data_IF_083483832317
#
_entry.id   IF_083483832317
#
_cell.length_a   1.000
_cell.length_b   1.000
_cell.length_c   1.000
_cell.angle_alpha   90.00
_cell.angle_beta   90.00
_cell.angle_gamma   90.00
#
_symmetry.space_group_name_H-M   'P 1'
#
loop_
_entity.id
_entity.type
_entity.pdbx_description
1 polymer ?
#
# COMPACT_ATOMS: atom_id res chain seq x y z
N UNK A 1 22.73 -11.83 24.23
CA UNK A 1 21.56 -11.84 23.13
C UNK A 1 21.20 -13.41 23.51
N UNK A 2 20.02 -13.74 23.51
CA UNK A 2 19.80 -15.25 23.27
C UNK A 2 19.68 -15.50 21.49
N UNK A 3 20.65 -16.71 21.24
CA UNK A 3 20.62 -16.92 19.73
C UNK A 3 19.58 -17.38 18.94
N UNK A 4 18.82 -16.63 18.69
CA UNK A 4 17.62 -17.27 18.30
C UNK A 4 17.86 -18.72 17.07
N UNK A 5 16.81 -19.44 17.46
CA UNK A 5 17.04 -21.00 16.32
C UNK A 5 16.99 -20.45 15.00
N UNK A 6 18.51 -20.71 13.83
CA UNK A 6 18.53 -20.59 12.97
C UNK A 6 17.10 -20.98 12.07
N UNK A 7 15.96 -19.56 10.79
CA UNK A 7 15.23 -19.93 10.61
C UNK A 7 15.32 -21.11 9.33
N UNK A 8 14.47 -22.05 9.84
CA UNK A 8 14.47 -23.05 8.70
C UNK A 8 14.01 -22.87 7.50
N UNK A 9 14.86 -22.84 6.69
CA UNK A 9 14.36 -22.50 5.21
C UNK A 9 13.72 -23.83 4.71
N UNK A 10 12.36 -23.45 4.16
CA UNK A 10 11.34 -24.52 3.66
C UNK A 10 12.17 -24.98 2.32
N UNK A 11 12.09 -26.61 2.65
CA UNK A 11 12.33 -27.37 1.47
C UNK A 11 11.46 -27.54 0.59
N UNK A 12 11.45 -26.40 -0.44
CA UNK A 12 10.08 -26.28 -1.27
C UNK A 12 10.57 -26.52 -2.73
N UNK A 13 11.93 -26.55 -2.94
CA UNK A 13 12.43 -26.96 -3.93
C UNK A 13 12.85 -25.86 -4.73
N UNK A 14 12.43 -25.05 -3.68
CA UNK A 14 12.68 -23.20 -5.26
C UNK A 14 14.09 -22.77 -4.72
N UNK A 15 15.06 -22.11 -5.74
CA UNK A 15 16.46 -21.39 -5.45
C UNK A 15 15.65 -20.57 -5.19
N UNK A 16 17.12 -19.59 -4.05
CA UNK A 16 16.50 -18.31 -3.65
C UNK A 16 16.45 -17.46 -4.69
N UNK A 17 16.85 -17.25 -6.05
CA UNK A 17 16.44 -16.26 -7.14
C UNK A 17 14.43 -16.86 -6.90
N UNK A 18 14.03 -17.86 -7.23
CA UNK A 18 12.51 -17.85 -7.13
C UNK A 18 12.15 -17.39 -6.36
N UNK A 19 12.31 -17.36 -4.87
CA UNK A 19 12.11 -17.16 -3.58
C UNK A 19 11.52 -15.70 -4.31
N UNK A 20 12.79 -14.59 -4.72
CA UNK A 20 12.47 -13.33 -4.32
C UNK A 20 11.67 -13.16 -5.56
N UNK A 21 11.25 -14.03 -6.65
CA UNK A 21 10.47 -13.72 -7.55
C UNK A 21 8.99 -13.61 -7.19
N UNK A 22 8.71 -14.15 -6.03
CA UNK A 22 7.51 -14.67 -5.78
C UNK A 22 6.65 -13.34 -5.46
N UNK A 23 5.62 -13.32 -5.88
CA UNK A 23 4.32 -12.72 -4.56
C UNK A 23 4.50 -12.18 -3.67
N UNK A 24 4.40 -11.41 -2.43
CA UNK A 24 4.27 -11.62 -1.41
C UNK A 24 3.06 -10.77 -1.17
N UNK A 25 2.53 -10.99 0.01
CA UNK A 25 1.76 -10.34 0.69
C UNK A 25 2.15 -10.54 1.95
N UNK A 26 2.53 -9.01 2.53
CA UNK A 26 2.43 -8.70 4.06
C UNK A 26 1.21 -7.99 4.74
N UNK A 27 1.05 -8.28 5.83
CA UNK A 27 0.09 -8.07 6.75
C UNK A 27 0.50 -7.03 8.05
N UNK A 28 0.42 -5.95 7.84
CA UNK A 28 0.97 -5.49 9.60
C UNK A 28 -0.37 -5.07 10.07
N UNK A 29 -0.87 -6.12 11.62
CA UNK A 29 -1.46 -5.56 11.79
C UNK A 29 -0.99 -5.39 13.63
N UNK A 30 -2.06 -5.06 14.19
CA UNK A 30 -1.92 -5.10 15.67
C UNK A 30 -2.28 -3.72 16.51
N UNK A 31 -2.34 -3.65 18.02
CA UNK A 31 -2.46 -2.17 18.10
C UNK A 31 -1.43 -1.28 18.71
N UNK A 32 -2.08 0.07 18.62
CA UNK A 32 -0.71 0.83 18.52
C UNK A 32 -0.32 1.36 17.42
N UNK A 33 0.31 2.38 16.88
CA UNK A 33 1.39 2.85 16.01
C UNK A 33 2.38 2.01 15.50
N UNK A 34 2.45 2.45 13.84
CA UNK A 34 3.86 1.88 13.77
C UNK A 34 3.51 0.99 11.92
N UNK A 35 1.96 0.53 11.94
CA UNK A 35 1.90 -0.27 11.23
C UNK A 35 1.56 -0.16 9.52
N UNK A 36 1.51 1.06 9.50
CA UNK A 36 1.55 2.11 8.29
C UNK A 36 3.16 2.74 7.56
N UNK A 37 3.74 3.01 9.58
CA UNK A 37 5.16 3.42 8.90
C UNK A 37 6.08 2.25 8.45
N UNK A 38 5.70 0.86 8.72
CA UNK A 38 6.24 -0.71 8.50
C UNK A 38 5.60 -0.38 6.85
N UNK A 39 4.56 0.10 6.40
CA UNK A 39 4.38 -0.02 5.06
C UNK A 39 5.20 0.61 4.20
N UNK A 40 5.07 1.70 4.61
CA UNK A 40 5.83 2.98 3.98
C UNK A 40 7.21 2.74 3.36
N UNK A 41 8.02 2.39 4.81
CA UNK A 41 9.49 1.83 4.89
C UNK A 41 9.47 0.86 4.04
N UNK A 42 8.72 0.01 4.11
CA UNK A 42 8.99 -1.15 2.51
C UNK A 42 8.56 -0.38 1.08
N UNK A 43 7.61 0.72 1.15
CA UNK A 43 7.55 1.27 -0.38
C UNK A 43 8.50 2.13 -0.55
N UNK A 44 9.02 2.48 0.26
CA UNK A 44 10.15 3.34 0.07
C UNK A 44 11.56 2.69 -0.48
N UNK A 45 11.53 1.15 0.17
CA UNK A 45 12.67 0.33 -0.51
C UNK A 45 12.70 -0.68 -2.53
N UNK A 46 10.70 -0.20 -2.22
CA UNK A 46 10.40 -0.48 -3.61
C UNK A 46 10.31 0.42 -4.53
N UNK A 47 10.44 1.79 -4.05
CA UNK A 47 10.84 2.57 -5.06
C UNK A 47 12.53 2.98 -5.79
N UNK A 48 13.18 2.50 -4.54
CA UNK A 48 14.70 2.27 -4.75
C UNK A 48 14.91 1.53 -5.93
N UNK A 49 14.37 0.32 -5.73
CA UNK A 49 14.46 -0.69 -6.74
C UNK A 49 13.57 -0.35 -7.82
N UNK A 50 12.56 0.96 -8.22
CA UNK A 50 12.17 0.89 -9.58
C UNK A 50 10.97 0.61 -9.91
N UNK A 51 10.37 -0.07 -8.45
CA UNK A 51 9.39 -0.48 -8.97
C UNK A 51 7.76 0.51 -8.78
N UNK A 52 7.09 0.18 -9.78
CA UNK A 52 6.32 1.33 -9.38
C UNK A 52 4.75 0.91 -8.21
N UNK A 53 4.43 2.37 -7.61
CA UNK A 53 3.96 2.37 -6.31
C UNK A 53 2.41 2.71 -6.51
N UNK A 54 1.44 1.84 -5.91
CA UNK A 54 0.34 2.68 -5.43
C UNK A 54 -0.05 2.54 -3.95
N UNK A 55 -0.79 4.01 -3.30
CA UNK A 55 -1.14 3.20 -2.19
C UNK A 55 -3.00 3.44 -2.43
N UNK A 56 -3.41 3.11 -1.88
CA UNK A 56 -4.97 2.81 -1.70
C UNK A 56 -5.39 3.25 -0.09
N UNK A 57 -5.64 4.67 0.28
CA UNK A 57 -6.02 4.98 1.35
C UNK A 57 -7.11 4.77 1.89
N UNK A 58 -8.02 4.07 2.74
CA UNK A 58 -9.29 3.15 2.70
C UNK A 58 -9.95 4.12 3.85
N UNK A 59 -9.39 5.17 4.79
CA UNK A 59 -10.12 5.95 5.96
C UNK A 59 -9.92 7.23 6.13
N UNK A 60 -9.22 7.91 4.99
CA UNK A 60 -8.32 8.97 5.62
C UNK A 60 -8.94 9.89 4.55
N UNK A 61 -9.56 10.99 4.77
CA UNK A 61 -10.27 12.38 3.93
C UNK A 61 -9.09 12.95 3.34
N UNK A 62 -9.53 14.05 2.24
CA UNK A 62 -8.28 14.91 1.21
C UNK A 62 -7.98 15.86 2.31
N UNK A 63 -8.56 15.89 3.44
CA UNK A 63 -7.94 17.02 4.51
C UNK A 63 -6.97 16.15 4.84
N UNK A 64 -6.46 15.53 5.05
CA UNK A 64 -5.38 15.04 6.12
C UNK A 64 -4.37 14.55 5.04
N UNK A 65 -3.42 14.94 5.17
CA UNK A 65 -2.21 14.80 4.43
C UNK A 65 -1.25 14.20 5.87
N UNK A 66 -0.55 13.16 5.52
CA UNK A 66 0.05 12.45 5.91
C UNK A 66 1.50 12.82 6.07
N UNK A 67 2.92 12.81 6.67
CA UNK A 67 4.10 12.90 6.07
C UNK A 67 4.18 11.86 4.93
N UNK A 68 3.94 10.82 5.54
CA UNK A 68 4.60 9.70 4.41
C UNK A 68 3.96 10.00 2.71
N UNK A 69 2.75 10.62 3.00
CA UNK A 69 2.18 10.85 1.86
C UNK A 69 2.79 12.19 1.14
N UNK A 70 3.24 13.22 1.77
CA UNK A 70 4.01 14.05 0.85
C UNK A 70 5.36 13.77 0.65
N UNK A 71 6.09 12.99 1.49
CA UNK A 71 7.76 12.21 1.30
C UNK A 71 7.09 11.45 0.15
N UNK A 72 5.91 10.87 -0.40
CA UNK A 72 6.37 10.18 -1.19
C UNK A 72 5.75 10.51 -2.58
N UNK A 73 4.86 11.74 -2.41
CA UNK A 73 4.40 12.58 -2.99
C UNK A 73 6.02 13.37 -4.31
N UNK A 74 6.77 14.03 -3.40
CA UNK A 74 8.20 14.67 -3.55
C UNK A 74 8.73 13.33 -4.26
N UNK A 75 8.99 12.06 -3.84
CA UNK A 75 9.28 10.75 -4.51
C UNK A 75 8.63 10.94 -6.44
N UNK A 76 7.87 11.19 -6.12
CA UNK A 76 7.25 10.95 -7.92
C UNK A 76 7.48 11.80 -8.49
N UNK A 77 7.43 13.33 -8.07
CA UNK A 77 8.18 14.52 -8.54
C UNK A 77 9.42 14.18 -9.14
N UNK A 78 10.42 13.67 -8.11
CA UNK A 78 11.85 13.55 -8.53
C UNK A 78 11.99 12.43 -9.46
N UNK A 79 11.26 11.23 -9.70
CA UNK A 79 11.31 10.25 -10.63
C UNK A 79 11.19 10.60 -12.46
N UNK A 80 9.76 11.75 -12.02
CA UNK A 80 9.51 12.26 -13.14
C UNK A 80 10.07 13.79 -13.64
N UNK A 81 10.95 14.20 -12.69
CA UNK A 81 12.35 15.07 -13.45
C UNK A 81 13.57 14.28 -13.72
N UNK A 82 13.73 13.43 -13.09
CA UNK A 82 15.70 12.67 -12.75
C UNK A 82 15.52 11.23 -13.34
N UNK A 83 13.87 10.61 -13.79
CA UNK A 83 13.97 9.00 -13.82
C UNK A 83 14.38 7.77 -12.77
N UNK A 84 14.86 8.44 -11.18
CA UNK A 84 14.98 7.96 -10.40
C UNK A 84 13.72 7.25 -9.80
N UNK A 85 14.25 6.40 -9.28
CA UNK A 85 13.41 5.66 -8.61
C UNK A 85 12.16 4.76 -9.54
N UNK A 86 10.47 5.32 -8.87
CA UNK A 86 9.48 5.04 -9.89
C UNK A 86 8.50 6.02 -9.67
N UNK A 87 7.71 5.70 -10.48
CA UNK A 87 6.10 6.40 -10.26
C UNK A 87 5.50 6.14 -9.05
N UNK A 88 4.93 6.84 -8.25
CA UNK A 88 3.97 7.03 -7.08
C UNK A 88 2.70 7.16 -7.68
N UNK A 89 1.47 6.19 -7.00
CA UNK A 89 0.32 6.71 -7.34
C UNK A 89 -0.24 6.41 -6.22
N UNK A 90 -1.15 7.84 -5.56
CA UNK A 90 -1.88 7.99 -4.29
C UNK A 90 -3.22 8.14 -4.21
N UNK A 91 -4.02 7.18 -4.18
CA UNK A 91 -5.77 7.29 -4.23
C UNK A 91 -6.37 7.14 -2.67
N UNK A 92 -6.95 8.13 -2.27
CA UNK A 92 -7.50 8.46 -1.24
C UNK A 92 -9.14 7.57 -1.77
N UNK A 93 -8.94 6.52 -0.54
CA UNK A 93 -10.57 6.01 -1.22
C UNK A 93 -12.23 6.71 -0.30
N UNK A 94 -11.62 7.20 0.69
CA UNK A 94 -12.53 7.71 1.52
C UNK A 94 -13.14 9.21 0.44
N UNK A 95 -12.87 9.72 0.11
CA UNK A 95 -12.66 10.92 -0.97
C UNK A 95 -13.64 11.29 -1.82
N UNK A 96 -13.90 9.96 -2.92
CA UNK A 96 -14.51 10.22 -3.66
C UNK A 96 -15.99 10.37 -3.65
N UNK A 97 -16.47 10.26 -2.35
CA UNK A 97 -17.47 9.93 -2.59
C UNK A 97 -18.00 11.15 -0.88
N UNK A 98 -17.32 11.76 -0.35
CA UNK A 98 -17.68 12.41 0.86
C UNK A 98 -18.17 14.34 0.61
N UNK A 99 -18.48 14.09 -0.60
CA UNK A 99 -19.42 15.27 -1.73
C UNK A 99 -20.73 14.69 -2.07
N UNK A 100 -21.32 13.32 -2.11
CA UNK A 100 -21.80 12.66 -2.64
C UNK A 100 -23.08 12.13 -1.62
N UNK A 101 -22.13 11.51 -0.28
CA UNK A 101 -22.67 11.12 0.67
C UNK A 101 -22.37 11.94 2.00
N UNK A 102 -23.66 12.34 2.38
CA UNK A 102 -24.24 12.84 3.86
C UNK A 102 -23.35 12.14 4.72
N UNK A 103 -22.34 13.08 5.46
CA UNK A 103 -21.80 12.10 6.77
C UNK A 103 -22.57 11.27 7.32
N UNK A 104 -22.61 9.99 7.77
CA UNK A 104 -23.35 9.74 8.79
C UNK A 104 -24.36 8.38 8.26
N UNK A 105 -23.85 7.48 7.32
CA UNK A 105 -24.69 6.28 6.81
C UNK A 105 -23.68 4.97 6.64
N UNK A 106 -23.35 4.17 7.95
CA UNK A 106 -22.84 2.96 7.39
C UNK A 106 -22.96 2.78 6.09
N UNK A 107 -23.72 2.75 5.51
CA UNK A 107 -23.82 1.69 4.04
C UNK A 107 -23.46 3.03 3.11
N UNK A 108 -22.73 3.86 3.06
CA UNK A 108 -22.29 4.32 2.49
C UNK A 108 -20.60 4.58 2.61
N UNK A 109 -20.04 3.90 3.93
CA UNK A 109 -19.08 3.77 3.87
C UNK A 109 -18.43 2.30 3.21
N UNK A 110 -19.28 1.57 3.74
CA UNK A 110 -19.54 0.00 2.93
C UNK A 110 -19.23 0.35 1.53
N UNK A 111 -19.88 0.80 0.92
CA UNK A 111 -20.22 1.25 -0.46
C UNK A 111 -19.07 1.77 -1.07
N UNK A 112 -18.58 2.65 -0.18
CA UNK A 112 -17.32 3.13 -0.89
C UNK A 112 -15.62 2.31 -0.72
N UNK A 113 -16.12 1.75 0.24
CA UNK A 113 -14.90 0.56 0.51
C UNK A 113 -15.18 -0.51 -0.56
N UNK A 114 -16.09 -0.74 -0.81
CA UNK A 114 -16.45 -2.18 -2.07
C UNK A 114 -16.06 -1.70 -3.21
N UNK A 115 -16.18 -0.52 -3.25
CA UNK A 115 -15.57 0.31 -4.64
C UNK A 115 -13.85 0.34 -4.81
N UNK A 116 -13.37 1.06 -3.98
CA UNK A 116 -11.92 1.30 -3.53
C UNK A 116 -11.53 -0.47 -3.82
N UNK A 117 -11.88 -1.72 -2.84
CA UNK A 117 -11.80 -2.98 -3.67
C UNK A 117 -11.79 -3.44 -4.66
N UNK A 118 -12.84 -2.56 -5.45
CA UNK A 118 -12.95 -3.43 -6.33
C UNK A 118 -12.02 -2.38 -7.55
N UNK A 119 -11.32 -1.43 -7.24
CA UNK A 119 -10.60 -0.63 -7.89
C UNK A 119 -9.13 -1.56 -7.85
N UNK A 120 -8.69 -2.02 -6.35
CA UNK A 120 -7.38 -2.54 -6.44
C UNK A 120 -7.47 -3.78 -6.70
N UNK A 121 -8.31 -4.71 -7.13
CA UNK A 121 -8.82 -5.98 -7.80
C UNK A 121 -8.57 -5.29 -9.46
N UNK A 122 -8.85 -4.66 -10.10
CA UNK A 122 -8.87 -4.38 -11.58
C UNK A 122 -7.24 -4.09 -11.68
N UNK A 123 -6.62 -3.28 -10.70
CA UNK A 123 -5.06 -2.51 -10.76
C UNK A 123 -4.12 -4.14 -11.14
N UNK A 124 -4.69 -5.23 -9.99
CA UNK A 124 -4.11 -6.20 -9.77
C UNK A 124 -4.01 -6.70 -10.97
N UNK A 125 -5.17 -7.37 -11.17
CA UNK A 125 -5.91 -8.04 -12.91
C UNK A 125 -4.73 -7.23 -13.88
N UNK A 126 -4.83 -5.97 -13.94
CA UNK A 126 -4.05 -5.81 -15.11
C UNK A 126 -2.41 -5.64 -14.68
N UNK A 127 -2.12 -6.04 -13.79
CA UNK A 127 -0.72 -6.03 -13.19
C UNK A 127 -0.19 -4.67 -13.64
N UNK A 128 -0.83 -3.43 -13.08
CA UNK A 128 -0.14 -1.97 -13.43
C UNK A 128 0.90 -1.58 -12.67
N UNK A 129 0.74 -1.74 -11.19
CA UNK A 129 1.92 -1.76 -10.35
C UNK A 129 3.04 -2.56 -9.77
N UNK A 130 4.32 -2.57 -8.95
CA UNK A 130 4.84 -3.63 -8.78
C UNK A 130 4.55 -3.61 -7.11
N UNK A 131 4.39 -2.39 -6.86
CA UNK A 131 4.15 -2.28 -5.12
C UNK A 131 2.44 -1.90 -4.86
N UNK A 132 2.12 -2.65 -4.36
CA UNK A 132 0.10 -2.15 -3.57
C UNK A 132 0.49 -2.11 -2.40
N UNK A 133 0.15 -0.58 -1.64
CA UNK A 133 -0.54 -0.20 -0.17
C UNK A 133 -1.67 -0.02 0.07
N UNK A 134 -2.07 -0.80 0.89
CA UNK A 134 -3.63 -0.60 1.25
C UNK A 134 -3.80 -0.48 2.82
N UNK A 135 -3.60 0.96 2.76
CA UNK A 135 -3.62 1.32 4.55
C UNK A 135 -5.49 1.32 4.96
N UNK A 136 -5.17 1.39 6.16
CA UNK A 136 -6.54 1.46 6.80
C UNK A 136 -7.35 -0.11 6.36
N UNK A 137 -6.97 -1.12 5.58
CA UNK A 137 -7.38 -1.92 4.63
C UNK A 137 -9.13 -2.54 5.49
N UNK A 138 -8.75 -2.92 6.86
CA UNK A 138 -9.59 -3.64 7.24
C UNK A 138 -10.98 -2.70 8.22
N UNK A 139 -10.63 -1.91 8.11
CA UNK A 139 -10.99 -0.77 8.92
C UNK A 139 -12.62 -0.80 8.36
N UNK A 140 -13.15 -0.29 7.45
CA UNK A 140 -14.14 -0.27 6.66
C UNK A 140 -14.78 -1.41 6.31
N UNK A 141 -14.17 -2.42 6.79
CA UNK A 141 -14.93 -4.12 6.45
C UNK A 141 -15.46 -4.49 7.91
#
# INVERSE_FOLDING_TARGET
MPQGKPSVVPDDGLTTRQRRQRALVVVHTGEMKGKSTAAFGLALRAWNQGWPIVVYQFVKSAKWKTGEEAALRALDRLHAETGEGAPVTWHKMGEGWSWIARPGTEADHAANAREGWAQVKRDLAAQKYGFYVRDEFTYPF
#
